data_IF_914833583028
#
_entry.id   IF_914833583028
#
_cell.length_a   1.000
_cell.length_b   1.000
_cell.length_c   1.000
_cell.angle_alpha   90.00
_cell.angle_beta   90.00
_cell.angle_gamma   90.00
#
_symmetry.space_group_name_H-M   'P 1'
#
loop_
_entity.id
_entity.type
_entity.pdbx_description
1 polymer ?
#
# COMPACT_ATOMS: atom_id res chain seq x y z
N UNK A 1 12.11 10.10 4.83
CA UNK A 1 11.29 9.62 4.85
C UNK A 1 10.51 9.61 3.68
N UNK A 2 10.04 9.47 2.35
CA UNK A 2 9.47 9.30 1.29
C UNK A 2 8.03 8.77 1.49
N UNK A 3 7.40 9.72 0.73
CA UNK A 3 6.07 9.20 0.30
C UNK A 3 5.42 8.14 0.10
N UNK A 4 6.03 7.46 -0.35
CA UNK A 4 5.79 5.87 -0.48
C UNK A 4 5.86 5.06 0.82
N UNK A 5 7.41 5.24 1.56
CA UNK A 5 7.87 4.90 2.70
C UNK A 5 6.42 5.33 3.69
N UNK A 6 5.89 6.16 4.09
CA UNK A 6 4.87 6.68 4.80
C UNK A 6 3.41 5.68 4.60
N UNK A 7 3.15 5.69 3.37
CA UNK A 7 2.21 4.75 2.77
C UNK A 7 1.80 3.77 3.11
N UNK A 8 3.18 2.91 3.21
CA UNK A 8 3.38 1.20 3.34
C UNK A 8 3.33 1.17 4.79
N UNK A 9 3.98 2.25 5.37
CA UNK A 9 3.94 2.10 7.28
C UNK A 9 2.29 2.61 7.87
N UNK A 10 1.59 3.50 6.93
CA UNK A 10 0.16 3.59 7.20
C UNK A 10 -0.50 2.36 6.45
N UNK A 11 -0.12 1.45 5.77
CA UNK A 11 -1.33 0.46 5.65
C UNK A 11 -0.85 -0.44 5.79
N UNK A 12 0.59 -1.16 7.02
CA UNK A 12 0.45 -2.15 7.63
C UNK A 12 -0.10 -1.68 9.01
N UNK A 13 0.16 -0.44 9.55
CA UNK A 13 -0.54 -0.15 10.48
C UNK A 13 -2.15 0.22 10.29
N UNK A 14 -3.08 0.06 9.14
CA UNK A 14 -4.22 0.02 9.28
C UNK A 14 -4.79 -1.69 9.16
N UNK A 15 -3.82 -2.41 8.61
CA UNK A 15 -3.67 -3.90 8.72
C UNK A 15 -3.79 -4.64 9.94
N UNK A 16 -3.26 -4.10 11.05
CA UNK A 16 -2.97 -4.57 12.64
C UNK A 16 -3.91 -4.51 13.42
N UNK A 17 -4.83 -3.32 12.76
CA UNK A 17 -6.24 -2.63 13.76
C UNK A 17 -7.20 -3.01 12.90
N UNK A 18 -7.58 -4.06 11.99
CA UNK A 18 -8.29 -3.91 11.37
C UNK A 18 -9.27 -4.76 12.17
N UNK A 19 -10.67 -4.84 11.56
CA UNK A 19 -11.52 -5.70 12.74
C UNK A 19 -12.02 -6.80 12.75
N UNK A 20 -10.79 -7.87 11.87
CA UNK A 20 -10.88 -8.96 11.96
C UNK A 20 -9.93 -9.68 12.98
N UNK A 21 -9.37 -8.74 13.51
CA UNK A 21 -8.04 -9.09 14.41
C UNK A 21 -8.70 -9.23 15.95
N UNK A 22 -8.01 -10.26 16.41
CA UNK A 22 -8.81 -10.92 17.73
C UNK A 22 -8.74 -9.97 18.86
N UNK A 23 -7.55 -9.00 18.96
CA UNK A 23 -7.12 -8.00 19.56
C UNK A 23 -8.06 -6.72 19.82
N UNK A 24 -8.86 -6.20 18.28
CA UNK A 24 -9.49 -5.19 18.12
C UNK A 24 -10.84 -5.77 18.40
N UNK A 25 -11.13 -6.63 17.88
CA UNK A 25 -12.51 -7.70 18.52
C UNK A 25 -13.11 -7.46 20.43
N UNK A 26 -11.46 -8.13 20.84
CA UNK A 26 -11.91 -8.35 22.22
C UNK A 26 -11.46 -6.38 22.96
N UNK A 27 -11.65 -5.08 22.31
CA UNK A 27 -11.24 -4.38 23.02
C UNK A 27 -12.71 -3.91 22.26
N UNK A 28 -13.18 -3.96 21.21
CA UNK A 28 -14.67 -3.52 21.04
C UNK A 28 -15.52 -4.23 21.68
N UNK A 29 -15.50 -5.67 21.85
CA UNK A 29 -16.60 -5.92 22.76
C UNK A 29 -16.28 -5.69 24.49
N UNK A 30 -15.21 -5.54 25.28
CA UNK A 30 -15.00 -4.80 26.30
C UNK A 30 -15.49 -3.45 26.63
N UNK A 31 -15.48 -2.49 25.29
CA UNK A 31 -15.54 -1.32 25.27
C UNK A 31 -17.27 -1.00 25.58
N UNK A 32 -18.12 -2.06 24.52
CA UNK A 32 -19.20 -2.37 24.31
C UNK A 32 -20.19 -2.62 25.54
N UNK A 33 -19.19 -3.32 26.44
CA UNK A 33 -19.84 -3.68 28.03
C UNK A 33 -19.37 -2.83 28.91
N UNK A 34 -18.52 -2.39 29.04
CA UNK A 34 -18.50 -0.72 29.46
C UNK A 34 -19.29 0.18 29.75
N UNK A 35 -19.85 0.62 27.96
CA UNK A 35 -20.72 1.42 27.81
C UNK A 35 -22.41 1.16 28.71
N UNK A 36 -22.29 -0.11 28.01
CA UNK A 36 -23.78 -0.56 28.50
C UNK A 36 -24.39 -0.84 29.71
N UNK A 37 -23.17 -1.57 30.41
CA UNK A 37 -23.18 -1.63 32.11
C UNK A 37 -23.14 -0.44 32.72
N UNK A 38 -22.60 0.79 32.29
CA UNK A 38 -22.62 2.08 32.73
C UNK A 38 -23.79 2.78 32.39
N UNK A 39 -24.83 2.69 31.36
CA UNK A 39 -25.85 3.25 31.47
C UNK A 39 -27.07 2.02 32.00
N UNK A 40 -26.73 1.21 32.44
CA UNK A 40 -27.81 0.39 33.24
C UNK A 40 -27.51 0.29 34.71
N UNK A 41 -26.00 0.81 35.22
CA UNK A 41 -25.69 0.95 36.22
C UNK A 41 -26.75 2.74 36.97
N UNK A 42 -26.60 3.94 36.34
CA UNK A 42 -26.67 5.30 36.47
C UNK A 42 -28.51 5.07 36.10
N UNK A 43 -29.00 4.71 35.32
CA UNK A 43 -30.50 4.48 35.35
C UNK A 43 -31.02 3.43 36.64
N UNK A 44 -30.15 3.10 37.27
CA UNK A 44 -30.26 2.04 38.77
C UNK A 44 -29.86 3.33 40.09
N UNK A 45 -29.11 3.59 39.81
CA UNK A 45 -28.77 5.12 40.64
C UNK A 45 -29.77 5.86 40.56
N UNK A 46 -30.96 6.51 40.00
CA UNK A 46 -31.53 7.44 39.54
C UNK A 46 -33.30 6.91 40.24
N UNK A 47 -33.52 5.84 40.29
CA UNK A 47 -34.44 5.29 41.10
C UNK A 47 -34.56 5.39 42.54
N UNK A 48 -35.50 6.20 42.61
CA UNK A 48 -35.79 6.52 44.68
C UNK A 48 -36.93 5.60 44.77
N UNK A 49 -36.73 4.13 44.19
CA UNK A 49 -37.69 2.45 44.73
C UNK A 49 -36.29 1.91 44.83
N UNK A 50 -36.44 1.42 46.11
CA UNK A 50 -35.02 0.58 46.92
C UNK A 50 -34.84 -0.84 46.11
N UNK A 51 -36.42 -1.24 45.93
CA UNK A 51 -36.86 -2.61 45.61
C UNK A 51 -36.24 -2.47 43.77
N UNK A 52 -36.81 -1.69 42.93
CA UNK A 52 -35.89 -1.59 41.84
C UNK A 52 -34.85 -1.44 41.92
N UNK A 53 -34.18 -0.65 42.76
CA UNK A 53 -32.60 -0.24 42.88
C UNK A 53 -32.00 -1.57 42.85
N UNK A 54 -32.24 -2.70 43.99
CA UNK A 54 -31.46 -3.81 44.39
C UNK A 54 -31.80 -4.41 43.33
N UNK A 55 -32.74 -4.69 42.49
CA UNK A 55 -33.03 -5.03 41.44
C UNK A 55 -32.36 -5.07 40.13
N UNK A 56 -32.17 -3.56 39.69
CA UNK A 56 -31.54 -3.22 38.66
C UNK A 56 -29.89 -3.63 39.43
N UNK A 57 -29.38 -3.49 40.50
CA UNK A 57 -27.96 -3.52 40.88
C UNK A 57 -27.55 -5.56 40.72
N UNK A 58 -28.17 -5.94 41.15
CA UNK A 58 -28.06 -7.71 40.67
C UNK A 58 -28.15 -7.80 39.11
N UNK A 59 -28.68 -7.35 38.06
CA UNK A 59 -29.26 -7.08 36.79
C UNK A 59 -27.69 -7.12 36.45
N UNK A 60 -27.17 -5.83 36.69
CA UNK A 60 -25.93 -5.39 36.32
C UNK A 60 -24.25 -6.12 36.60
N UNK A 61 -24.51 -6.87 37.72
CA UNK A 61 -23.83 -7.70 38.36
C UNK A 61 -23.72 -8.80 37.74
N UNK A 62 -24.91 -9.64 37.02
CA UNK A 62 -24.96 -10.57 36.42
C UNK A 62 -24.39 -10.15 34.87
N UNK A 63 -24.51 -9.44 34.40
CA UNK A 63 -24.28 -8.80 32.99
C UNK A 63 -22.82 -8.59 32.84
N UNK A 64 -22.72 -8.01 34.33
CA UNK A 64 -20.69 -8.24 34.09
C UNK A 64 -20.20 -9.54 34.52
N UNK A 65 -20.81 -10.17 34.88
CA UNK A 65 -20.31 -11.16 35.14
C UNK A 65 -20.03 -12.50 33.90
N UNK A 66 -20.98 -12.30 33.06
CA UNK A 66 -21.39 -13.26 31.84
C UNK A 66 -21.17 -12.27 30.67
N UNK A 67 -20.38 -10.93 30.77
CA UNK A 67 -19.31 -10.13 29.77
C UNK A 67 -17.94 -11.10 29.88
N UNK A 68 -17.51 -11.12 31.21
CA UNK A 68 -16.35 -11.49 31.92
C UNK A 68 -16.21 -13.27 31.30
N UNK A 69 -17.08 -14.06 31.49
CA UNK A 69 -17.48 -15.32 30.71
C UNK A 69 -17.24 -15.60 29.49
N UNK A 70 -17.34 -14.43 28.63
CA UNK A 70 -17.55 -14.17 27.49
C UNK A 70 -16.14 -13.48 27.21
N UNK A 71 -15.60 -12.57 27.60
CA UNK A 71 -14.50 -12.55 27.18
C UNK A 71 -12.91 -13.07 27.84
N UNK A 72 -12.96 -14.58 28.73
CA UNK A 72 -12.24 -15.21 28.99
C UNK A 72 -12.07 -16.29 27.79
N UNK A 73 -13.31 -16.25 26.94
CA UNK A 73 -13.33 -17.65 25.48
C UNK A 73 -12.26 -17.12 24.83
N UNK A 74 -11.65 -15.54 24.73
CA UNK A 74 -10.91 -14.95 23.66
C UNK A 74 -9.28 -15.54 23.91
N UNK A 75 -8.71 -15.92 22.73
CA UNK A 75 -7.18 -16.63 23.19
C UNK A 75 -6.13 -15.55 23.41
N UNK A 76 -6.17 -15.49 24.91
CA UNK A 76 -5.14 -14.51 25.38
C UNK A 76 -3.90 -14.37 24.88
N UNK A 77 -3.26 -15.74 23.96
CA UNK A 77 -1.66 -15.51 23.71
C UNK A 77 -1.74 -14.73 22.52
N UNK A 78 -2.86 -14.57 21.49
CA UNK A 78 -3.00 -14.07 20.42
C UNK A 78 -3.37 -12.46 20.93
N UNK A 79 -3.79 -12.43 21.52
CA UNK A 79 -4.23 -11.46 21.53
C UNK A 79 -2.96 -10.19 22.21
N UNK A 80 -1.88 -10.91 23.22
CA UNK A 80 -0.70 -10.78 23.26
C UNK A 80 0.31 -10.05 22.08
N UNK A 81 -0.04 -11.26 21.62
CA UNK A 81 0.70 -10.93 20.28
C UNK A 81 0.53 -10.24 19.32
N UNK A 82 -0.58 -9.80 19.43
CA UNK A 82 -1.23 -9.01 18.28
C UNK A 82 -1.06 -7.05 18.68
N UNK A 83 -1.22 -7.58 20.18
CA UNK A 83 -1.31 -6.41 21.11
C UNK A 83 0.52 -5.41 20.63
N UNK A 84 1.43 -6.66 21.26
CA UNK A 84 3.32 -6.19 21.05
C UNK A 84 3.16 -5.68 19.84
N UNK A 85 2.99 -6.40 18.71
CA UNK A 85 2.98 -5.99 17.31
C UNK A 85 2.20 -4.72 16.64
N UNK A 86 1.01 -4.82 17.48
CA UNK A 86 0.92 -3.13 17.20
C UNK A 86 1.39 -1.92 18.30
N UNK A 87 2.58 -2.34 19.26
CA UNK A 87 3.42 -1.44 19.96
C UNK A 87 4.83 -1.26 18.99
N UNK A 88 5.31 -2.23 18.46
CA UNK A 88 5.88 -2.58 18.17
C UNK A 88 6.24 -1.25 16.54
N UNK A 89 5.17 -2.21 16.00
CA UNK A 89 4.52 -0.63 14.53
C UNK A 89 4.36 0.51 14.69
N UNK A 90 3.78 1.10 15.80
CA UNK A 90 3.32 2.05 16.58
C UNK A 90 5.05 3.12 16.61
N UNK A 91 5.82 2.35 17.73
CA UNK A 91 6.95 2.77 17.94
C UNK A 91 7.90 2.68 16.63
N UNK A 92 7.90 2.23 15.90
CA UNK A 92 8.68 2.34 14.53
C UNK A 92 8.26 3.40 13.59
N UNK A 93 6.74 4.04 13.31
CA UNK A 93 6.09 4.58 12.62
C UNK A 93 6.75 6.71 13.73
N UNK A 94 6.34 6.30 15.17
CA UNK A 94 6.66 7.43 15.90
C UNK A 94 8.25 7.82 15.77
N UNK A 95 8.85 6.89 15.53
CA UNK A 95 10.77 7.16 15.27
C UNK A 95 11.32 7.92 14.28
N UNK A 96 9.96 7.58 13.02
CA UNK A 96 10.01 8.32 11.54
C UNK A 96 9.79 9.82 11.40
N UNK A 97 8.97 9.91 12.10
CA UNK A 97 8.45 11.91 12.47
C UNK A 97 9.60 12.55 13.44
N UNK A 98 9.62 13.51 12.68
CA UNK A 98 10.42 15.06 13.68
C UNK A 98 10.28 14.92 14.89
N UNK A 99 10.91 15.16 15.71
CA UNK A 99 10.72 15.33 17.44
C UNK A 99 9.71 16.48 18.01
N UNK A 100 9.86 17.23 16.89
CA UNK A 100 8.33 18.12 17.36
C UNK A 100 7.39 18.28 16.65
N UNK A 101 6.06 18.04 16.46
CA UNK A 101 5.23 17.95 15.43
C UNK A 101 4.05 17.40 16.29
N UNK A 102 2.20 17.93 15.58
CA UNK A 102 1.58 17.54 16.60
C UNK A 102 1.38 16.28 16.35
N UNK A 103 1.59 15.82 14.88
CA UNK A 103 1.36 14.38 14.68
C UNK A 103 2.27 13.59 15.73
N UNK A 104 3.69 13.55 16.38
CA UNK A 104 3.91 12.83 16.88
C UNK A 104 3.26 12.93 18.57
N UNK A 105 2.39 14.19 18.80
CA UNK A 105 1.93 14.19 20.09
C UNK A 105 0.56 13.05 20.36
N UNK A 106 0.36 13.09 19.06
CA UNK A 106 -1.48 12.29 18.76
C UNK A 106 -0.89 10.45 18.39
N UNK A 107 0.12 10.36 17.81
CA UNK A 107 0.81 9.29 18.61
C UNK A 107 1.22 8.81 19.17
N UNK A 108 1.67 9.20 20.48
CA UNK A 108 2.00 9.36 21.65
C UNK A 108 0.99 8.86 22.18
N UNK A 109 0.15 9.61 22.15
CA UNK A 109 -1.49 9.92 23.05
C UNK A 109 -1.75 8.39 22.53
N UNK A 110 -1.71 7.90 21.59
CA UNK A 110 -2.36 7.04 21.05
C UNK A 110 -1.46 5.26 21.80
N UNK A 111 0.02 5.75 22.08
CA UNK A 111 1.11 4.58 22.35
C UNK A 111 0.76 4.51 24.24
N UNK A 112 0.40 5.89 24.97
CA UNK A 112 0.18 5.72 25.92
C UNK A 112 -1.08 4.74 26.26
N UNK A 113 -2.19 5.56 25.57
CA UNK A 113 -3.47 4.84 25.71
C UNK A 113 -3.56 3.32 25.58
N UNK A 114 -2.39 2.83 24.52
CA UNK A 114 -2.39 1.34 24.40
C UNK A 114 -1.31 0.68 25.44
N UNK A 115 -0.44 1.58 26.08
CA UNK A 115 0.17 0.67 27.15
C UNK A 115 -0.67 0.97 28.16
N UNK A 116 -1.64 2.02 28.47
CA UNK A 116 -2.23 1.09 29.64
C UNK A 116 -3.28 0.32 29.70
N UNK A 117 -3.61 -0.42 28.33
CA UNK A 117 -4.46 -1.25 27.92
C UNK A 117 -3.63 -2.66 28.50
N UNK A 118 -2.43 -2.65 27.68
CA UNK A 118 -1.33 -3.41 28.34
C UNK A 118 -1.30 -3.83 29.67
N UNK A 119 -0.84 -3.20 30.41
CA UNK A 119 -0.48 -3.03 32.05
C UNK A 119 -2.20 -3.29 32.60
N UNK A 120 -3.28 -3.01 32.37
CA UNK A 120 -4.40 -3.50 32.53
C UNK A 120 -5.12 -5.29 32.95
N UNK A 121 -4.76 -5.36 30.84
CA UNK A 121 -4.66 -7.01 30.75
C UNK A 121 -4.16 -7.53 31.54
N UNK A 122 -2.44 -7.28 31.55
CA UNK A 122 -1.16 -8.24 32.27
C UNK A 122 -2.04 -7.97 33.27
N UNK A 123 -2.16 -6.77 33.99
CA UNK A 123 -2.94 -6.90 35.90
C UNK A 123 -4.16 -8.10 35.95
N UNK A 124 -4.78 -7.74 34.73
CA UNK A 124 -6.00 -8.75 34.82
C UNK A 124 -6.10 -10.45 34.78
N UNK A 125 -5.19 -10.71 33.79
CA UNK A 125 -4.41 -12.11 33.49
C UNK A 125 -3.94 -12.90 34.77
N UNK A 126 -3.41 -11.62 35.70
CA UNK A 126 -2.54 -12.40 36.72
C UNK A 126 -3.56 -12.71 37.95
N UNK A 127 -4.43 -11.35 38.24
CA UNK A 127 -5.02 -11.16 39.42
C UNK A 127 -6.17 -12.28 39.29
N UNK A 128 -7.06 -12.30 37.98
CA UNK A 128 -8.61 -12.46 37.96
C UNK A 128 -8.91 -11.94 39.21
N UNK A 129 -8.87 -10.40 39.47
CA UNK A 129 -10.01 -9.95 40.12
C UNK A 129 -11.00 -8.97 39.58
N UNK A 130 -12.30 -8.75 39.93
CA UNK A 130 -12.91 -8.02 39.12
C UNK A 130 -12.96 -6.45 39.34
N UNK A 131 -12.31 -6.08 40.19
CA UNK A 131 -11.57 -4.73 40.41
C UNK A 131 -10.39 -4.45 38.58
N UNK A 132 -9.65 -5.48 38.72
CA UNK A 132 -8.48 -5.50 37.45
C UNK A 132 -9.68 -5.62 36.47
N UNK A 133 -10.74 -6.28 36.24
CA UNK A 133 -11.61 -6.75 35.10
C UNK A 133 -12.33 -5.88 34.82
N UNK A 134 -13.29 -4.67 35.89
CA UNK A 134 -13.50 -3.37 35.62
C UNK A 134 -12.27 -2.09 35.02
N UNK A 135 -11.29 -2.06 35.50
CA UNK A 135 -10.03 -1.45 35.17
C UNK A 135 -9.83 -1.71 33.39
N UNK A 136 -9.55 -2.96 32.98
CA UNK A 136 -9.52 -3.35 32.20
C UNK A 136 -10.24 -3.03 30.72
N UNK A 137 -11.84 -3.07 31.40
CA UNK A 137 -12.97 -2.42 30.31
C UNK A 137 -13.04 -1.10 30.41
N UNK A 138 -12.73 -0.40 30.82
CA UNK A 138 -12.31 1.48 31.25
C UNK A 138 -11.34 1.56 30.20
N UNK A 139 -10.11 0.78 30.01
CA UNK A 139 -9.19 1.19 29.04
C UNK A 139 -9.24 1.07 27.92
N UNK A 140 -10.33 -0.41 28.04
CA UNK A 140 -10.37 -0.70 26.43
C UNK A 140 -11.55 0.21 26.17
N UNK A 141 -12.49 1.16 26.72
CA UNK A 141 -13.35 1.58 26.49
C UNK A 141 -12.47 3.23 25.54
N UNK A 142 -11.53 3.29 26.76
CA UNK A 142 -10.47 4.86 25.59
C UNK A 142 -9.73 4.03 24.56
N UNK A 143 -9.35 3.26 24.65
CA UNK A 143 -7.92 2.43 23.50
C UNK A 143 -9.22 2.09 22.28
N UNK A 144 -10.91 2.03 22.71
CA UNK A 144 -11.42 1.86 20.95
C UNK A 144 -11.62 3.00 20.63
N UNK A 145 -12.10 4.37 21.18
CA UNK A 145 -12.16 5.81 20.78
C UNK A 145 -10.98 5.95 19.90
N UNK A 146 -9.80 5.96 20.54
CA UNK A 146 -8.48 6.07 19.98
C UNK A 146 -8.08 5.31 18.56
N UNK A 147 -8.50 4.15 18.65
CA UNK A 147 -8.54 3.14 17.75
C UNK A 147 -9.48 3.93 16.41
N UNK A 148 -10.63 4.07 16.78
CA UNK A 148 -11.77 4.52 16.08
C UNK A 148 -11.04 5.93 15.03
N UNK A 149 -10.62 7.10 15.85
CA UNK A 149 -10.26 8.04 15.24
C UNK A 149 -8.37 8.04 14.36
N UNK A 150 -8.26 7.14 15.00
CA UNK A 150 -6.64 6.96 14.70
C UNK A 150 -6.78 6.26 12.97
N UNK A 151 -7.95 5.44 13.08
CA UNK A 151 -8.62 4.85 11.78
C UNK A 151 -8.89 5.26 10.54
N UNK A 152 -9.71 6.41 10.99
CA UNK A 152 -10.21 7.45 10.38
C UNK A 152 -9.19 8.43 9.98
N UNK A 153 -8.24 8.82 10.76
CA UNK A 153 -7.45 9.70 9.88
C UNK A 153 -5.93 9.37 9.29
N UNK A 154 -5.74 7.81 9.33
CA UNK A 154 -4.84 7.22 8.99
C UNK A 154 -5.68 7.20 6.98
N UNK A 155 -7.01 6.48 7.03
CA UNK A 155 -7.33 6.63 6.10
C UNK A 155 -7.77 7.46 5.34
N UNK A 156 -7.58 8.92 5.96
CA UNK A 156 -7.93 10.30 5.51
C UNK A 156 -6.73 10.79 5.04
N UNK A 157 -5.34 10.20 5.58
CA UNK A 157 -4.30 10.83 5.32
C UNK A 157 -3.77 9.50 3.88
N UNK A 158 -3.66 8.58 3.84
CA UNK A 158 -3.55 7.74 2.60
C UNK A 158 -4.56 8.08 1.56
N UNK A 159 -5.72 8.25 1.47
CA UNK A 159 -6.50 9.22 0.14
C UNK A 159 -6.06 10.35 -0.22
N UNK A 160 -5.43 10.84 0.94
CA UNK A 160 -4.68 12.31 0.07
C UNK A 160 -3.23 11.90 -0.31
N UNK A 161 -2.70 10.62 0.31
CA UNK A 161 -1.14 10.72 -0.34
C UNK A 161 -1.47 9.68 -1.34
N UNK A 162 -3.01 8.97 -1.78
CA UNK A 162 -3.09 8.43 -3.09
C UNK A 162 -3.89 8.98 -3.87
N UNK A 163 -4.22 10.22 -3.70
CA UNK A 163 -5.01 11.05 -4.27
C UNK A 163 -4.31 11.27 -6.04
N UNK A 164 -4.96 10.84 -7.10
CA UNK A 164 -4.77 10.65 -8.56
C UNK A 164 -4.19 12.34 -8.58
N UNK A 165 -3.40 13.06 -8.73
CA UNK A 165 -3.00 14.33 -9.19
C UNK A 165 -3.20 14.36 -10.86
N UNK A 166 -4.72 15.06 -11.40
CA UNK A 166 -4.04 15.03 -12.39
C UNK A 166 -2.82 15.81 -13.05
N UNK A 167 -2.57 15.37 -14.15
CA UNK A 167 -1.34 15.98 -14.87
C UNK A 167 -1.03 17.30 -15.14
N UNK A 168 0.29 17.77 -15.08
CA UNK A 168 0.04 19.21 -14.77
C UNK A 168 0.39 19.01 -16.58
N UNK A 169 0.10 20.49 -16.97
CA UNK A 169 -0.10 20.63 -18.12
C UNK A 169 1.36 20.56 -18.94
N UNK A 170 1.28 20.27 -20.03
CA UNK A 170 2.32 19.36 -20.80
C UNK A 170 2.95 18.29 -20.30
N UNK A 171 2.26 17.12 -18.92
CA UNK A 171 3.05 16.67 -18.78
C UNK A 171 2.05 15.28 -18.80
N UNK A 172 2.83 14.19 -19.23
CA UNK A 172 1.82 12.91 -19.14
C UNK A 172 1.83 11.54 -17.84
N UNK A 173 1.01 11.00 -17.56
CA UNK A 173 1.35 9.72 -17.06
C UNK A 173 1.59 8.44 -17.45
N UNK A 174 2.93 8.23 -17.12
CA UNK A 174 3.15 6.28 -16.83
C UNK A 174 2.47 5.36 -16.20
N UNK A 175 1.73 4.33 -16.06
CA UNK A 175 1.26 3.49 -15.17
C UNK A 175 1.78 2.14 -15.49
N UNK A 176 2.83 1.59 -15.15
CA UNK A 176 3.43 0.18 -15.00
C UNK A 176 2.67 -0.43 -13.75
N UNK A 177 2.33 -1.70 -14.35
CA UNK A 177 1.74 -2.85 -13.09
C UNK A 177 2.51 -4.29 -13.73
N UNK A 178 2.84 -4.96 -12.25
CA UNK A 178 4.00 -5.68 -12.82
C UNK A 178 3.09 -7.06 -11.42
N UNK A 179 3.12 -7.88 -12.12
CA UNK A 179 2.88 -9.66 -11.51
C UNK A 179 4.56 -9.69 -10.67
N UNK A 180 3.83 -9.74 -8.87
CA UNK A 180 4.89 -9.90 -7.91
C UNK A 180 4.67 -9.66 -6.60
N UNK A 181 5.43 -10.58 -5.43
CA UNK A 181 4.84 -10.46 -4.32
C UNK A 181 5.73 -9.22 -3.91
N UNK A 182 5.28 -8.32 -2.65
CA UNK A 182 5.87 -6.91 -2.20
C UNK A 182 7.43 -6.75 -2.07
N UNK A 183 8.37 -7.19 -3.19
CA UNK A 183 9.60 -6.99 -2.78
C UNK A 183 10.22 -5.58 -3.37
N UNK A 184 11.00 -5.47 -1.93
CA UNK A 184 11.24 -3.82 -2.04
C UNK A 184 12.46 -3.08 -2.85
N UNK A 185 13.27 -4.31 -3.07
CA UNK A 185 14.51 -4.21 -3.89
C UNK A 185 14.27 -4.00 -4.76
N UNK A 186 13.32 -4.87 -5.75
CA UNK A 186 12.96 -4.86 -6.85
C UNK A 186 12.19 -3.72 -7.73
N UNK A 187 11.56 -2.89 -6.90
CA UNK A 187 10.58 -1.68 -6.91
C UNK A 187 11.84 -0.83 -7.09
N UNK A 188 13.01 -0.58 -5.86
CA UNK A 188 13.61 0.85 -6.50
C UNK A 188 14.49 0.07 -7.44
N UNK A 189 14.88 -0.88 -8.28
CA UNK A 189 15.77 -0.84 -9.48
C UNK A 189 14.76 -0.65 -10.70
N UNK A 190 13.53 -0.91 -10.26
CA UNK A 190 12.50 -0.71 -11.77
C UNK A 190 12.65 0.44 -11.49
N UNK A 191 12.46 1.44 -10.39
CA UNK A 191 12.53 2.34 -10.43
C UNK A 191 13.55 3.22 -11.01
N UNK A 192 14.74 2.88 -10.98
CA UNK A 192 15.89 3.34 -11.08
C UNK A 192 16.27 3.18 -12.70
N UNK A 193 15.65 2.12 -13.06
CA UNK A 193 15.92 1.35 -14.76
C UNK A 193 15.10 2.81 -15.87
N UNK A 194 13.88 2.65 -15.01
CA UNK A 194 12.91 3.94 -15.70
C UNK A 194 13.42 5.18 -15.80
N UNK A 195 14.05 5.73 -14.45
CA UNK A 195 14.71 6.90 -13.98
C UNK A 195 15.50 7.10 -14.74
N UNK A 196 16.83 6.37 -15.26
CA UNK A 196 17.70 6.44 -16.40
C UNK A 196 17.33 6.15 -18.01
N UNK A 197 16.55 5.44 -17.86
CA UNK A 197 16.29 5.54 -19.16
C UNK A 197 15.38 7.10 -19.86
N UNK A 198 14.67 7.36 -18.66
CA UNK A 198 14.25 9.11 -18.90
C UNK A 198 14.98 9.74 -19.19
N UNK A 199 16.04 10.04 -18.51
CA UNK A 199 17.58 10.36 -18.56
C UNK A 199 18.14 10.59 -19.49
N UNK A 200 18.24 9.32 -20.68
CA UNK A 200 18.87 9.24 -21.76
C UNK A 200 17.84 9.61 -23.26
N UNK A 201 16.64 9.46 -23.00
CA UNK A 201 16.25 10.33 -24.01
C UNK A 201 15.94 11.81 -23.64
N UNK A 202 16.25 12.05 -22.06
CA UNK A 202 16.32 14.11 -21.76
C UNK A 202 17.72 14.33 -22.69
N UNK A 203 18.79 13.37 -22.48
CA UNK A 203 20.24 13.80 -23.16
C UNK A 203 20.15 13.93 -24.78
N UNK A 204 19.17 12.75 -25.16
CA UNK A 204 19.26 12.55 -26.21
C UNK A 204 17.99 13.90 -26.88
N UNK A 205 17.32 14.21 -26.16
CA UNK A 205 16.49 15.67 -26.19
C UNK A 205 16.51 16.71 -26.78
N UNK A 206 17.15 16.91 -25.40
CA UNK A 206 17.82 18.32 -24.96
C UNK A 206 16.47 18.72 -24.24
N UNK A 207 15.01 17.83 -23.80
CA UNK A 207 13.70 18.19 -23.03
C UNK A 207 14.48 17.75 -21.91
N UNK A 208 14.47 18.96 -20.79
CA UNK A 208 15.11 18.68 -19.50
C UNK A 208 14.07 19.17 -18.09
N UNK A 209 12.21 19.77 -18.74
CA UNK A 209 11.51 19.99 -17.84
C UNK A 209 10.10 19.72 -19.07
N UNK A 210 9.22 19.21 -18.16
CA UNK A 210 9.72 18.84 -16.61
C UNK A 210 9.85 17.48 -16.48
N UNK A 211 11.05 17.39 -15.18
CA UNK A 211 11.50 16.32 -14.63
C UNK A 211 10.77 15.23 -14.84
N UNK A 212 10.60 13.78 -14.31
CA UNK A 212 10.18 12.48 -14.02
C UNK A 212 10.13 13.01 -12.25
N UNK A 213 8.78 12.90 -12.43
CA UNK A 213 8.43 12.33 -10.99
C UNK A 213 7.30 11.40 -10.29
N UNK A 214 7.40 10.76 -9.33
CA UNK A 214 7.16 9.57 -8.84
C UNK A 214 5.45 9.98 -8.35
N UNK A 215 4.49 9.43 -8.80
CA UNK A 215 3.09 10.01 -8.78
C UNK A 215 2.77 8.64 -7.46
N UNK A 216 2.65 7.57 -8.03
CA UNK A 216 2.25 6.32 -6.96
C UNK A 216 3.09 5.15 -7.49
N UNK A 217 3.35 4.10 -6.05
CA UNK A 217 4.27 3.31 -5.96
C UNK A 217 3.36 2.56 -4.88
N UNK A 218 2.66 1.74 -5.83
CA UNK A 218 1.99 0.38 -4.52
C UNK A 218 2.78 -1.18 -4.71
N UNK A 219 3.06 -1.87 -3.95
CA UNK A 219 3.79 -2.84 -3.56
C UNK A 219 3.09 -4.23 -2.89
N UNK A 220 1.81 -4.13 -3.17
CA UNK A 220 0.82 -5.11 -2.64
C UNK A 220 1.63 -6.32 -2.70
N UNK A 221 0.17 -6.79 -3.28
CA UNK A 221 -0.52 -8.07 -3.99
C UNK A 221 0.13 -8.32 -6.11
N UNK A 222 0.60 -7.29 -5.88
CA UNK A 222 0.74 -6.80 -7.82
C UNK A 222 1.36 -5.14 -7.29
N UNK A 223 2.75 -4.81 -8.28
CA UNK A 223 3.31 -3.87 -7.95
C UNK A 223 2.73 -2.82 -9.22
N UNK A 224 2.41 -1.34 -8.66
CA UNK A 224 2.27 -0.97 -9.15
C UNK A 224 2.96 0.58 -9.41
N UNK A 225 3.55 0.93 -10.32
CA UNK A 225 4.27 2.28 -10.52
C UNK A 225 3.77 3.41 -11.37
N UNK A 226 3.16 4.47 -11.09
CA UNK A 226 3.16 5.98 -11.51
C UNK A 226 3.97 6.51 -12.02
N UNK A 227 4.07 7.33 -12.83
CA UNK A 227 4.72 8.02 -13.37
C UNK A 227 4.41 9.26 -14.06
N UNK A 228 5.10 10.68 -13.94
CA UNK A 228 4.84 11.61 -14.27
C UNK A 228 5.60 12.17 -15.00
N UNK A 229 6.05 12.86 -16.43
CA UNK A 229 6.81 13.57 -17.11
C UNK A 229 6.36 14.46 -18.12
N UNK A 230 7.70 14.87 -18.68
CA UNK A 230 7.14 15.28 -20.17
C UNK A 230 6.31 14.67 -21.19
N UNK A 231 5.50 15.40 -21.48
CA UNK A 231 4.71 14.28 -21.85
C UNK A 231 4.78 13.02 -23.45
N UNK A 232 5.84 14.20 -24.62
CA UNK A 232 6.47 13.38 -25.39
C UNK A 232 7.62 12.22 -24.90
N UNK A 233 8.49 12.66 -24.02
CA UNK A 233 9.30 11.88 -23.47
C UNK A 233 8.63 10.61 -23.02
N UNK A 234 7.46 10.56 -22.22
CA UNK A 234 6.26 9.69 -21.76
C UNK A 234 5.83 8.79 -22.92
N UNK A 235 5.38 9.40 -24.09
CA UNK A 235 5.16 8.49 -25.55
C UNK A 235 5.85 7.97 -25.61
N UNK A 236 7.12 8.52 -26.15
CA UNK A 236 8.18 7.65 -26.24
C UNK A 236 8.68 6.29 -25.65
N UNK A 237 8.80 6.53 -24.22
CA UNK A 237 9.24 5.63 -23.32
C UNK A 237 7.81 4.84 -23.49
N UNK A 238 6.80 4.98 -23.60
CA UNK A 238 5.57 4.11 -23.28
C UNK A 238 5.47 3.48 -24.41
N UNK A 239 5.95 3.38 -26.12
CA UNK A 239 6.37 2.93 -27.46
C UNK A 239 7.16 1.86 -26.88
N UNK A 240 8.30 2.06 -26.44
CA UNK A 240 9.47 1.89 -26.41
C UNK A 240 9.06 0.55 -25.23
N UNK A 241 8.75 0.60 -24.16
CA UNK A 241 8.28 -0.93 -23.82
C UNK A 241 7.39 -1.39 -24.60
N UNK A 242 6.06 -1.21 -24.92
CA UNK A 242 5.22 -1.73 -25.70
C UNK A 242 5.88 -2.64 -26.67
N UNK A 243 6.95 -1.99 -27.02
CA UNK A 243 7.58 -2.74 -28.40
C UNK A 243 8.58 -3.21 -28.02
N UNK A 244 9.27 -3.17 -26.85
CA UNK A 244 10.18 -4.14 -26.20
C UNK A 244 9.93 -5.69 -25.85
N UNK A 245 8.34 -5.31 -25.15
CA UNK A 245 7.45 -6.37 -24.38
C UNK A 245 7.22 -7.56 -25.88
N UNK A 246 6.75 -6.70 -26.78
CA UNK A 246 6.60 -7.61 -28.48
C UNK A 246 7.38 -8.82 -28.31
N UNK A 247 8.56 -7.81 -28.80
CA UNK A 247 10.21 -8.19 -28.90
C UNK A 247 10.11 -9.74 -28.03
N UNK A 248 10.64 -9.32 -26.96
CA UNK A 248 10.84 -10.28 -26.14
C UNK A 248 9.53 -11.18 -26.12
N UNK A 249 8.43 -11.45 -26.42
CA UNK A 249 7.53 -12.26 -26.46
C UNK A 249 7.83 -13.47 -27.65
N UNK A 250 8.16 -12.89 -28.91
CA UNK A 250 9.22 -13.49 -30.06
C UNK A 250 10.20 -14.35 -30.14
N UNK A 251 10.81 -14.05 -28.89
CA UNK A 251 12.30 -14.57 -28.78
C UNK A 251 12.20 -15.85 -27.20
N UNK A 252 11.19 -16.09 -26.43
CA UNK A 252 10.20 -16.92 -25.79
C UNK A 252 10.62 -18.19 -26.27
N UNK A 253 12.16 -18.47 -27.08
CA UNK A 253 11.94 -19.69 -27.37
C UNK A 253 13.41 -20.45 -28.20
N UNK A 254 14.41 -18.79 -28.28
CA UNK A 254 15.85 -19.16 -29.21
C UNK A 254 16.83 -18.26 -28.78
N UNK A 255 16.41 -18.06 -27.18
CA UNK A 255 17.55 -16.91 -26.22
C UNK A 255 18.81 -17.67 -25.68
N UNK A 256 19.66 -17.89 -26.57
CA UNK A 256 21.36 -18.27 -26.16
C UNK A 256 22.18 -18.28 -27.03
N UNK A 257 22.26 -17.69 -28.32
CA UNK A 257 23.24 -16.97 -28.85
C UNK A 257 23.59 -15.50 -28.80
N UNK A 258 24.53 -14.92 -29.02
CA UNK A 258 25.19 -13.83 -29.51
C UNK A 258 24.35 -13.18 -30.46
N UNK A 259 23.99 -13.57 -31.39
CA UNK A 259 23.15 -13.49 -32.60
C UNK A 259 21.67 -12.77 -31.82
N UNK A 260 21.15 -13.05 -30.77
CA UNK A 260 19.93 -12.28 -30.18
C UNK A 260 20.59 -11.12 -29.90
N UNK A 261 20.93 -11.10 -29.37
CA UNK A 261 21.86 -9.69 -28.46
C UNK A 261 21.97 -8.58 -29.58
N UNK A 262 22.51 -8.65 -31.00
CA UNK A 262 23.15 -8.44 -32.01
C UNK A 262 21.69 -7.91 -32.77
N UNK A 263 20.59 -8.71 -32.73
CA UNK A 263 19.50 -8.41 -33.69
C UNK A 263 18.54 -7.28 -32.28
N UNK A 264 18.53 -7.70 -31.21
CA UNK A 264 17.84 -6.57 -30.30
C UNK A 264 18.44 -5.22 -30.27
N UNK A 265 19.89 -5.30 -30.54
CA UNK A 265 21.00 -3.72 -30.53
C UNK A 265 19.95 -3.03 -31.74
N UNK A 266 19.56 -3.93 -33.20
CA UNK A 266 19.26 -3.25 -33.93
C UNK A 266 17.90 -3.15 -33.68
N UNK A 267 17.18 -3.80 -33.27
CA UNK A 267 15.48 -3.51 -32.99
C UNK A 267 15.46 -2.45 -32.03
N UNK A 268 16.17 -2.06 -31.37
CA UNK A 268 15.99 -1.11 -30.50
C UNK A 268 16.24 0.42 -31.31
N UNK A 269 17.35 0.40 -31.94
CA UNK A 269 17.37 1.78 -32.38
C UNK A 269 15.68 1.96 -33.51
N UNK A 270 15.74 0.87 -33.91
CA UNK A 270 14.77 0.66 -34.95
C UNK A 270 13.48 1.44 -34.19
N UNK A 271 13.42 0.64 -33.33
CA UNK A 271 12.04 1.01 -32.53
C UNK A 271 12.51 2.34 -31.49
N UNK A 272 13.65 2.49 -31.26
CA UNK A 272 13.50 4.40 -30.73
C UNK A 272 13.53 5.26 -31.92
N UNK A 273 14.33 4.95 -33.24
CA UNK A 273 13.62 5.97 -33.93
C UNK A 273 12.54 6.19 -34.64
N UNK A 274 11.03 4.98 -34.41
CA UNK A 274 9.99 5.27 -34.97
C UNK A 274 9.05 6.06 -33.36
N UNK A 275 9.45 6.03 -32.55
CA UNK A 275 9.36 6.18 -31.12
C UNK A 275 9.37 7.91 -31.43
N UNK A 276 10.57 8.16 -31.54
CA UNK A 276 11.04 9.42 -32.50
C UNK A 276 10.11 10.26 -32.77
N UNK A 277 9.79 9.55 -33.77
CA UNK A 277 8.77 10.10 -34.98
C UNK A 277 7.72 10.36 -34.90
N UNK A 278 6.99 9.47 -33.61
CA UNK A 278 5.39 9.21 -33.44
C UNK A 278 5.21 10.36 -32.27
N UNK A 279 6.15 10.46 -31.88
CA UNK A 279 5.94 11.61 -30.75
C UNK A 279 6.89 13.60 -31.10
N UNK A 280 6.71 13.37 -32.67
CA UNK A 280 7.53 14.30 -33.17
C UNK A 280 8.62 14.62 -33.06
N UNK A 281 9.28 14.55 -32.74
CA UNK A 281 10.73 14.28 -31.82
C UNK A 281 11.91 14.30 -33.34
N UNK A 282 11.71 15.01 -34.44
CA UNK A 282 12.25 14.20 -35.61
C UNK A 282 14.06 15.35 -36.00
N UNK A 283 14.21 16.30 -35.50
CA UNK A 283 15.73 17.17 -35.30
C UNK A 283 16.37 16.73 -34.85
N UNK A 284 16.30 15.09 -33.79
CA UNK A 284 17.65 14.48 -33.53
C UNK A 284 18.01 13.09 -34.38
N UNK A 285 16.80 13.22 -35.26
CA UNK A 285 17.12 11.74 -36.10
C UNK A 285 18.68 11.79 -37.01
N UNK A 286 19.08 13.11 -37.31
CA UNK A 286 19.99 13.06 -38.25
C UNK A 286 21.84 12.65 -37.51
N UNK A 287 21.52 12.63 -35.97
CA UNK A 287 22.71 12.33 -35.18
C UNK A 287 23.08 10.64 -34.90
N UNK A 288 23.07 9.98 -36.14
CA UNK A 288 23.26 8.55 -35.68
C UNK A 288 23.76 7.55 -34.82
N UNK A 289 25.31 8.63 -34.58
CA UNK A 289 26.35 7.89 -33.33
C UNK A 289 25.07 7.86 -31.77
N UNK A 290 24.32 9.40 -31.66
CA UNK A 290 24.05 9.58 -30.42
C UNK A 290 22.61 8.85 -30.33
N UNK A 291 22.22 8.52 -31.42
CA UNK A 291 21.24 7.34 -31.71
C UNK A 291 21.49 6.21 -30.88
N UNK A 292 22.71 5.48 -31.75
CA UNK A 292 23.10 4.01 -31.50
C UNK A 292 23.42 4.29 -29.76
N UNK A 293 24.18 4.79 -29.67
CA UNK A 293 24.18 5.09 -28.10
C UNK A 293 23.10 4.70 -26.85
N UNK A 294 22.36 5.97 -27.33
CA UNK A 294 21.01 6.03 -26.55
C UNK A 294 20.04 4.80 -26.62
N UNK A 295 19.94 3.93 -27.46
CA UNK A 295 19.09 2.91 -28.18
C UNK A 295 20.16 1.55 -27.28
N UNK A 296 21.08 1.60 -27.23
CA UNK A 296 22.20 0.25 -26.36
C UNK A 296 21.37 0.49 -25.07
N UNK A 297 21.99 1.70 -24.64
CA UNK A 297 20.95 1.79 -23.46
C UNK A 297 19.69 1.66 -22.54
N UNK A 298 19.14 2.22 -23.76
CA UNK A 298 17.36 1.92 -23.57
C UNK A 298 17.31 0.50 -23.31
N UNK A 299 17.86 0.36 -24.78
CA UNK A 299 17.39 -1.64 -24.35
C UNK A 299 17.99 -2.11 -23.07
N UNK A 300 18.83 -1.68 -22.47
CA UNK A 300 19.62 -2.47 -20.86
C UNK A 300 18.26 -2.00 -20.51
N UNK A 301 17.88 -1.07 -20.03
CA UNK A 301 16.93 -0.55 -19.16
C UNK A 301 15.51 -1.18 -18.98
N UNK A 302 15.12 -1.08 -20.52
CA UNK A 302 14.17 -1.73 -21.09
C UNK A 302 14.21 -3.20 -20.16
N UNK A 303 15.22 -3.88 -20.30
CA UNK A 303 15.41 -5.63 -20.25
C UNK A 303 15.42 -5.55 -18.35
N UNK A 304 15.80 -4.37 -17.38
CA UNK A 304 16.23 -4.52 -16.36
C UNK A 304 14.65 -4.23 -15.86
N UNK A 305 13.46 -3.13 -16.63
CA UNK A 305 12.07 -3.08 -16.60
C UNK A 305 11.12 -4.29 -16.59
N UNK A 306 11.60 -5.14 -17.40
CA UNK A 306 10.70 -6.31 -18.22
C UNK A 306 10.70 -7.70 -17.78
N UNK A 307 12.72 -7.73 -17.18
CA UNK A 307 12.91 -9.38 -16.27
C UNK A 307 12.14 -9.54 -15.61
N UNK A 308 11.90 -11.19 -15.81
CA UNK A 308 11.53 -12.43 -15.17
C UNK A 308 9.52 -12.54 -15.96
N UNK A 309 9.13 -11.39 -16.87
CA UNK A 309 8.29 -11.79 -17.52
C UNK A 309 6.49 -11.06 -16.48
N UNK A 310 7.14 -10.15 -15.56
CA UNK A 310 6.47 -9.58 -14.74
C UNK A 310 5.28 -8.30 -15.38
N UNK A 311 5.83 -7.53 -16.14
CA UNK A 311 5.15 -6.21 -16.57
C UNK A 311 3.25 -6.88 -17.09
N UNK A 312 2.71 -6.36 -16.24
CA UNK A 312 1.20 -6.84 -16.97
C UNK A 312 0.48 -5.78 -17.53
N UNK A 313 0.40 -4.78 -17.54
CA UNK A 313 -0.13 -3.80 -17.88
C UNK A 313 0.79 -2.22 -18.55
N UNK A 314 0.77 -1.58 -18.97
CA UNK A 314 0.98 -0.01 -19.28
C UNK A 314 -0.15 0.88 -19.41
N UNK A 315 -0.36 1.66 -18.59
CA UNK A 315 -1.47 2.55 -19.15
C UNK A 315 -2.82 1.88 -19.25
N UNK A 316 -3.12 1.23 -18.17
CA UNK A 316 -4.65 0.37 -18.21
C UNK A 316 -4.15 -0.31 -19.30
N UNK A 317 -3.36 -0.93 -20.25
CA UNK A 317 -3.67 -1.68 -21.28
C UNK A 317 -2.81 -2.74 -20.82
N UNK A 318 -3.76 -4.07 -21.01
CA UNK A 318 -3.18 -5.43 -21.05
C UNK A 318 -2.03 -5.81 -22.29
N UNK A 319 -0.80 -6.34 -21.95
CA UNK A 319 0.19 -7.02 -22.70
C UNK A 319 0.15 -8.18 -23.20
N UNK A 320 0.13 -8.16 -24.36
CA UNK A 320 -0.31 -9.95 -24.77
C UNK A 320 0.76 -11.35 -24.18
N UNK A 321 0.51 -12.41 -23.64
CA UNK A 321 1.16 -13.11 -23.27
C UNK A 321 1.11 -12.82 -21.68
N UNK A 322 0.83 -11.87 -21.19
CA UNK A 322 0.67 -11.89 -19.27
C UNK A 322 -0.68 -13.06 -18.78
N UNK A 323 -0.32 -13.50 -17.53
CA UNK A 323 -1.53 -14.66 -17.09
C UNK A 323 -2.72 -14.05 -17.00
N UNK A 324 -2.86 -12.53 -16.89
CA UNK A 324 -4.48 -12.04 -16.92
C UNK A 324 -4.95 -12.21 -18.76
N UNK A 325 -4.45 -12.60 -19.56
CA UNK A 325 -5.04 -12.63 -20.74
C UNK A 325 -5.62 -13.97 -20.89
N UNK A 326 -4.51 -14.87 -20.07
CA UNK A 326 -5.09 -16.28 -20.37
C UNK A 326 -6.33 -16.62 -19.70
N UNK A 327 -7.04 -15.22 -18.55
CA UNK A 327 -8.33 -15.29 -18.14
C UNK A 327 -9.28 -14.41 -18.84
N UNK A 328 -9.07 -13.80 -19.98
CA UNK A 328 -9.81 -13.37 -21.00
C UNK A 328 -10.36 -13.71 -21.81
N UNK A 329 -11.61 -14.29 -21.68
CA UNK A 329 -12.13 -15.30 -23.15
C UNK A 329 -12.28 -14.92 -24.25
N UNK A 330 -11.11 -15.64 -25.00
CA UNK A 330 -11.85 -15.69 -26.69
C UNK A 330 -13.14 -15.42 -27.11
N UNK A 331 -13.71 -14.63 -27.82
CA UNK A 331 -14.85 -14.73 -28.42
C UNK A 331 -14.97 -15.73 -29.29
N UNK A 332 -15.31 -16.43 -29.37
CA UNK A 332 -14.94 -18.16 -30.02
C UNK A 332 -15.04 -17.31 -31.84
N UNK A 333 -15.26 -18.11 -32.60
CA UNK A 333 -15.54 -17.48 -34.08
C UNK A 333 -16.76 -17.99 -34.46
N UNK A 334 -17.66 -16.84 -34.87
CA UNK A 334 -19.14 -17.04 -35.54
C UNK A 334 -18.69 -18.34 -36.25
N UNK A 335 -19.70 -19.14 -35.32
CA UNK A 335 -20.48 -20.29 -37.07
C UNK A 335 -20.61 -19.84 -37.92
N UNK A 336 -20.69 -19.79 -38.58
CA UNK A 336 -21.54 -19.29 -40.32
C UNK A 336 -22.73 -20.24 -40.24
N UNK A 337 -23.74 -19.96 -40.01
CA UNK A 337 -24.54 -21.08 -40.46
C UNK A 337 -25.71 -19.92 -41.63
#
# INVERSE_FOLDING_TARGET
>A
MTTYELTQHLSTLLQTTDKDRHFVRYVFVLARAYDRLGVELMEGLTSRNRTLFSRKHHAVRDAFYEVRRQTETFPVGQIFHELIELREKLSQLTQQFAETGQEREALQGFAAELHGFYEAFEQFVRSASDEAFGALMRAAHHLHLRLQTLRQVLRLICTTLNAETAPQEGCQLLTLLFDGNGDYERLLVRLQALEVAYRHLEALTGITEPALTVQRLEADRRMRISVEGEARLIEVLTGLLERYVLFRAHLNGAADDEVGYRVGATQSLINLVDALKQAELTDILDDEPRLKACALELYRELEVLVSDGALLQINERHLPGSPAYVSGAQPAPASAA
#
